data_IF_482366592157
#
_entry.id   IF_482366592157
#
_cell.length_a   1.000
_cell.length_b   1.000
_cell.length_c   1.000
_cell.angle_alpha   90.00
_cell.angle_beta   90.00
_cell.angle_gamma   90.00
#
_symmetry.space_group_name_H-M   'P 1'
#
loop_
_entity.id
_entity.type
_entity.pdbx_description
1 polymer ?
#
# COMPACT_ATOMS: atom_id res chain seq x y z
N UNK A 1 -41.72 37.41 -10.84
CA UNK A 1 -41.21 36.28 -10.26
C UNK A 1 -40.99 36.82 -8.82
N UNK A 2 -41.58 36.22 -7.76
CA UNK A 2 -41.27 36.25 -6.29
C UNK A 2 -40.16 36.05 -5.78
N UNK A 3 -39.28 37.49 -5.54
CA UNK A 3 -37.94 37.07 -4.86
C UNK A 3 -37.70 35.90 -3.86
N UNK A 4 -38.61 35.31 -2.80
CA UNK A 4 -38.28 34.90 -2.24
C UNK A 4 -38.61 33.12 -2.77
N UNK A 5 -39.58 33.13 -4.25
CA UNK A 5 -39.07 31.75 -4.72
C UNK A 5 -37.42 31.74 -5.52
N UNK A 6 -37.17 33.13 -5.73
CA UNK A 6 -35.25 33.14 -6.39
C UNK A 6 -34.38 32.84 -5.42
N UNK A 7 -34.93 33.24 -3.87
CA UNK A 7 -33.95 32.62 -3.02
C UNK A 7 -33.59 30.78 -2.56
N UNK A 8 -34.52 30.58 -2.79
CA UNK A 8 -35.25 29.31 -1.92
C UNK A 8 -34.38 28.31 -3.30
N UNK A 9 -34.87 28.75 -4.87
CA UNK A 9 -33.97 28.46 -5.90
C UNK A 9 -32.36 27.99 -5.67
N UNK A 10 -31.87 29.48 -5.19
CA UNK A 10 -30.09 29.59 -4.87
C UNK A 10 -29.71 29.08 -4.28
N UNK A 11 -30.57 28.51 -2.69
CA UNK A 11 -30.31 27.54 -1.79
C UNK A 11 -30.01 26.11 -2.07
N UNK A 12 -31.57 25.85 -2.92
CA UNK A 12 -31.53 24.26 -3.62
C UNK A 12 -30.18 23.43 -4.54
N UNK A 13 -29.59 24.74 -4.61
CA UNK A 13 -28.37 24.35 -6.13
C UNK A 13 -27.04 24.56 -5.13
N UNK A 14 -27.17 24.91 -4.16
CA UNK A 14 -25.91 25.30 -3.44
C UNK A 14 -26.27 23.34 -2.37
N UNK A 15 -26.97 22.81 -2.47
CA UNK A 15 -26.83 21.57 -2.09
C UNK A 15 -26.19 20.33 -3.10
N UNK A 16 -26.07 20.83 -3.84
CA UNK A 16 -24.67 19.71 -4.89
C UNK A 16 -23.31 20.13 -3.97
N UNK A 17 -23.70 19.23 -3.18
CA UNK A 17 -22.05 18.90 -2.23
C UNK A 17 -21.57 17.71 -3.22
N UNK A 18 -20.89 18.20 -4.36
CA UNK A 18 -20.16 17.19 -5.09
C UNK A 18 -19.10 16.68 -3.87
N UNK A 19 -19.74 15.32 -3.87
CA UNK A 19 -18.33 14.42 -3.05
C UNK A 19 -17.36 14.49 -3.92
N UNK A 20 -15.85 15.12 -3.20
CA UNK A 20 -14.89 15.19 -3.97
C UNK A 20 -14.28 13.53 -3.57
N UNK A 21 -15.16 12.30 -4.68
CA UNK A 21 -14.49 11.06 -4.80
C UNK A 21 -12.87 11.19 -5.48
N UNK A 22 -12.03 10.87 -4.67
CA UNK A 22 -11.01 11.55 -4.96
C UNK A 22 -10.58 10.16 -6.13
N UNK A 23 -10.87 10.34 -6.98
CA UNK A 23 -11.36 9.43 -7.84
C UNK A 23 -9.56 9.63 -8.83
N UNK A 24 -8.89 8.44 -9.26
CA UNK A 24 -7.65 8.78 -9.68
C UNK A 24 -7.84 8.35 -11.33
N UNK A 25 -6.92 8.44 -12.18
CA UNK A 25 -6.91 8.05 -13.49
C UNK A 25 -5.73 7.55 -14.02
N UNK A 26 -5.90 6.27 -14.87
CA UNK A 26 -4.71 5.79 -15.65
C UNK A 26 -3.09 7.00 -15.48
N UNK A 27 -3.43 7.62 -15.72
CA UNK A 27 -2.03 8.55 -15.84
C UNK A 27 -1.55 9.20 -14.53
N UNK A 28 -2.31 8.46 -13.67
CA UNK A 28 -1.94 8.68 -11.93
C UNK A 28 -1.07 7.96 -11.23
N UNK A 29 -1.33 6.54 -12.07
CA UNK A 29 -0.82 5.45 -11.47
C UNK A 29 0.94 5.94 -11.96
N UNK A 30 1.93 5.10 -10.99
CA UNK A 30 3.77 5.04 -11.52
C UNK A 30 3.84 3.19 -11.50
N UNK A 31 4.99 2.97 -12.16
CA UNK A 31 5.57 2.10 -13.23
C UNK A 31 6.22 1.28 -11.68
N UNK A 32 6.19 1.86 -10.45
CA UNK A 32 7.12 1.32 -9.42
C UNK A 32 6.52 1.77 -7.67
N UNK A 33 5.79 0.93 -7.36
CA UNK A 33 5.62 1.34 -5.71
C UNK A 33 6.15 -0.03 -5.01
N UNK A 34 7.06 0.24 -3.22
CA UNK A 34 7.45 -0.76 -2.73
C UNK A 34 6.29 -1.34 -1.36
N UNK A 35 6.36 -2.22 -1.04
CA UNK A 35 5.58 -2.78 -0.05
C UNK A 35 6.49 -3.23 1.39
N UNK A 36 6.56 -2.40 2.44
CA UNK A 36 7.28 -3.24 3.47
C UNK A 36 6.47 -4.15 4.18
N UNK A 37 7.02 -5.08 3.61
CA UNK A 37 6.21 -6.47 4.57
C UNK A 37 7.22 -6.69 5.64
N UNK A 38 6.62 -7.38 7.04
CA UNK A 38 7.11 -7.39 8.15
C UNK A 38 7.30 -8.81 7.61
N UNK A 39 8.95 -9.26 8.47
CA UNK A 39 9.03 -10.92 8.05
C UNK A 39 8.44 -11.38 9.24
N UNK A 40 7.60 -12.30 9.78
CA UNK A 40 7.69 -13.28 10.95
C UNK A 40 8.48 -14.22 11.15
N UNK A 41 8.85 -15.32 12.07
CA UNK A 41 9.44 -16.13 12.12
C UNK A 41 8.83 -17.53 10.80
N UNK A 42 9.65 -18.16 10.35
CA UNK A 42 9.57 -19.42 9.65
C UNK A 42 8.86 -18.66 8.02
N UNK A 43 8.64 -17.06 8.01
CA UNK A 43 8.38 -17.35 6.59
C UNK A 43 9.53 -17.87 5.74
N UNK A 44 9.51 -18.15 4.33
CA UNK A 44 10.20 -18.28 3.13
C UNK A 44 10.08 -17.55 2.03
N UNK A 45 11.14 -16.57 1.68
CA UNK A 45 11.23 -15.80 0.45
C UNK A 45 10.70 -16.04 -0.49
N UNK A 46 10.65 -17.22 -1.06
CA UNK A 46 10.31 -17.74 -2.75
C UNK A 46 8.51 -17.71 -2.95
N UNK A 47 8.47 -17.82 -1.13
CA UNK A 47 6.59 -18.00 -0.99
C UNK A 47 6.28 -16.62 -1.20
N UNK A 48 6.86 -15.77 -0.33
CA UNK A 48 6.60 -14.52 -0.67
C UNK A 48 6.84 -14.18 -1.59
N UNK A 49 7.33 -14.29 -2.75
CA UNK A 49 7.25 -13.96 -4.06
C UNK A 49 6.04 -14.85 -5.05
N UNK A 50 5.81 -15.67 -4.34
CA UNK A 50 4.49 -16.53 -5.14
C UNK A 50 3.17 -15.56 -4.97
N UNK A 51 3.57 -14.99 -3.52
CA UNK A 51 2.00 -14.09 -2.96
C UNK A 51 1.98 -12.90 -3.65
N UNK A 52 3.25 -12.49 -3.79
CA UNK A 52 3.39 -10.93 -4.52
C UNK A 52 3.64 -10.59 -6.21
N UNK A 53 3.60 -12.22 -6.50
CA UNK A 53 3.80 -12.02 -8.22
C UNK A 53 3.07 -11.03 -8.82
N UNK A 54 4.18 -10.56 -9.49
CA UNK A 54 3.57 -9.36 -10.26
C UNK A 54 4.42 -9.50 -11.42
N UNK A 55 4.40 -8.53 -12.69
CA UNK A 55 4.91 -7.91 -13.70
C UNK A 55 6.68 -7.85 -13.34
N UNK A 56 6.44 -6.76 -11.95
CA UNK A 56 7.92 -6.63 -11.33
C UNK A 56 8.71 -7.25 -11.10
N UNK A 57 7.66 -8.02 -10.18
CA UNK A 57 8.03 -9.45 -8.99
C UNK A 57 8.23 -11.10 -9.75
N UNK A 58 9.37 -11.21 -10.51
CA UNK A 58 9.09 -12.55 -11.69
C UNK A 58 9.36 -13.65 -10.37
N UNK A 59 10.54 -13.54 -9.41
CA UNK A 59 11.07 -14.38 -8.44
C UNK A 59 11.68 -13.77 -7.28
N UNK A 60 11.97 -14.60 -6.38
CA UNK A 60 12.95 -13.97 -5.07
C UNK A 60 14.04 -13.70 -5.37
N UNK A 61 14.80 -13.03 -6.37
CA UNK A 61 15.71 -13.04 -6.75
C UNK A 61 15.09 -10.78 -6.76
N UNK A 62 14.11 -10.84 -7.66
CA UNK A 62 13.53 -9.39 -7.51
C UNK A 62 13.07 -8.82 -6.41
N UNK A 63 12.77 -9.42 -5.16
CA UNK A 63 12.96 -9.35 -3.49
C UNK A 63 14.10 -8.50 -3.33
N UNK A 64 15.21 -9.27 -3.25
CA UNK A 64 16.85 -9.45 -3.05
C UNK A 64 17.46 -8.13 -3.81
N UNK A 65 17.33 -7.67 -4.60
CA UNK A 65 17.43 -6.26 -5.26
C UNK A 65 17.05 -5.66 -4.48
N UNK A 66 16.44 -5.46 -3.99
CA UNK A 66 15.41 -4.24 -3.18
C UNK A 66 16.24 -3.64 -1.45
N UNK A 67 16.71 -5.28 -1.39
CA UNK A 67 16.78 -5.27 0.19
C UNK A 67 18.24 -5.93 0.74
N UNK A 68 19.05 -5.65 -0.29
CA UNK A 68 20.79 -6.41 -0.30
C UNK A 68 21.21 -6.20 0.74
N UNK A 69 21.46 -4.85 1.98
CA UNK A 69 21.98 -4.62 2.61
C UNK A 69 21.43 -6.11 3.92
N UNK A 70 21.00 -6.37 4.14
CA UNK A 70 19.68 -7.16 4.97
C UNK A 70 19.17 -8.58 4.55
N UNK A 71 19.11 -8.73 3.36
CA UNK A 71 19.11 -10.18 1.98
C UNK A 71 19.67 -10.06 1.68
N UNK A 72 21.26 -10.76 1.28
CA UNK A 72 22.14 -10.70 0.30
C UNK A 72 21.56 -12.06 -0.29
N UNK A 73 21.10 -12.82 -0.42
CA UNK A 73 20.78 -14.07 -1.16
C UNK A 73 19.13 -14.42 -1.03
N UNK A 74 18.94 -15.55 -2.09
CA UNK A 74 17.21 -16.00 -1.76
C UNK A 74 17.29 -16.96 -0.92
N UNK A 75 17.89 -17.36 -0.10
CA UNK A 75 18.22 -18.59 0.70
C UNK A 75 18.04 -18.24 1.60
N UNK A 76 18.40 -16.88 2.11
CA UNK A 76 18.68 -16.50 3.61
C UNK A 76 17.57 -15.37 4.04
N UNK A 77 16.84 -15.48 4.87
CA UNK A 77 15.88 -14.75 5.43
C UNK A 77 15.87 -14.20 6.49
N UNK A 78 16.07 -13.54 6.93
CA UNK A 78 15.95 -13.05 8.68
C UNK A 78 14.67 -13.14 9.17
N UNK A 79 14.26 -13.31 10.28
CA UNK A 79 12.88 -12.77 11.01
C UNK A 79 12.59 -11.53 11.44
N UNK A 80 11.76 -11.09 11.86
CA UNK A 80 11.54 -10.00 12.28
C UNK A 80 12.30 -8.56 11.92
N UNK A 81 12.48 -8.45 9.95
CA UNK A 81 13.17 -7.62 9.62
C UNK A 81 11.62 -7.01 8.37
N UNK A 82 11.96 -5.86 8.38
CA UNK A 82 11.03 -5.56 6.95
C UNK A 82 11.84 -5.60 5.93
N UNK A 83 11.26 -5.77 5.05
CA UNK A 83 12.13 -6.07 3.51
C UNK A 83 10.57 -4.70 2.45
N UNK A 84 11.52 -4.49 1.22
CA UNK A 84 10.70 -3.90 0.10
C UNK A 84 10.27 -4.87 -0.93
N UNK A 85 9.18 -5.08 -0.85
CA UNK A 85 8.47 -6.05 -1.99
C UNK A 85 8.27 -5.06 -3.14
N UNK A 86 8.83 -5.08 -4.13
CA UNK A 86 8.34 -4.30 -5.62
C UNK A 86 7.34 -4.69 -6.15
N UNK A 87 6.63 -3.81 -6.82
CA UNK A 87 5.07 -4.30 -7.16
C UNK A 87 4.61 -2.72 -7.96
N UNK A 88 3.91 -2.95 -9.14
CA UNK A 88 2.96 -2.08 -10.06
C UNK A 88 2.21 -0.92 -9.16
N UNK A 89 1.97 0.15 -9.35
CA UNK A 89 0.62 0.93 -9.01
C UNK A 89 -0.13 1.15 -9.79
N UNK A 90 -1.41 0.97 -10.20
CA UNK A 90 -2.00 1.49 -10.92
C UNK A 90 -3.47 1.91 -10.34
N UNK A 91 -3.86 2.76 -11.42
CA UNK A 91 -5.69 3.13 -10.84
C UNK A 91 -6.45 2.31 -11.17
N UNK A 92 -6.79 1.78 -10.09
CA UNK A 92 -7.98 0.87 -10.09
C UNK A 92 -9.33 1.13 -10.04
N UNK A 93 -10.34 0.56 -10.88
CA UNK A 93 -11.75 1.01 -10.97
C UNK A 93 -12.04 3.02 -11.01
N UNK A 94 -10.80 3.34 -11.41
CA UNK A 94 -10.85 5.03 -11.03
C UNK A 94 -11.19 5.60 -9.91
N UNK A 95 -11.01 4.98 -9.26
CA UNK A 95 -11.20 5.19 -7.22
C UNK A 95 -10.14 5.48 -6.40
N UNK A 96 -8.67 4.51 -6.92
CA UNK A 96 -8.18 4.47 -5.85
C UNK A 96 -6.31 3.76 -6.93
N UNK A 97 -5.48 4.25 -6.22
CA UNK A 97 -3.94 3.80 -6.57
C UNK A 97 -3.84 2.57 -5.39
N UNK A 98 -3.40 1.21 -6.23
CA UNK A 98 -3.00 0.04 -5.89
C UNK A 98 -2.26 -1.13 -6.79
N UNK A 99 -2.53 -2.20 -5.98
CA UNK A 99 -2.15 -3.50 -7.53
C UNK A 99 -3.27 -4.82 -6.87
N UNK A 100 -4.18 -5.16 -7.62
CA UNK A 100 -4.25 -6.44 -7.33
C UNK A 100 -3.41 -7.86 -7.67
N UNK A 101 -2.86 -8.48 -6.62
CA UNK A 101 -2.36 -9.47 -6.72
C UNK A 101 -3.52 -10.98 -6.48
N UNK A 102 -3.11 -11.85 -7.60
CA UNK A 102 -3.78 -13.26 -7.80
C UNK A 102 -3.18 -14.36 -6.25
N UNK A 103 -3.80 -14.46 -5.80
CA UNK A 103 -3.33 -15.42 -4.57
C UNK A 103 -3.83 -17.01 -4.48
N UNK A 104 -3.25 -18.04 -4.72
CA UNK A 104 -3.96 -19.26 -4.32
C UNK A 104 -4.12 -19.92 -3.42
N UNK A 105 -4.99 -20.19 -2.69
CA UNK A 105 -5.44 -20.44 -1.67
C UNK A 105 -5.18 -21.52 -1.54
N UNK A 106 -4.72 -21.95 0.18
CA UNK A 106 -4.18 -22.99 1.13
C UNK A 106 -5.47 -23.46 1.79
N UNK A 107 -5.72 -24.52 2.32
CA UNK A 107 -6.88 -25.20 2.86
C UNK A 107 -6.56 -24.21 4.18
N UNK A 108 -7.69 -24.26 4.76
CA UNK A 108 -7.89 -23.39 6.14
C UNK A 108 -7.55 -21.76 6.18
N UNK A 109 -7.37 -21.06 4.85
CA UNK A 109 -7.20 -19.92 5.11
C UNK A 109 -8.77 -18.79 5.34
N UNK A 110 -8.32 -18.03 6.14
CA UNK A 110 -9.97 -16.99 6.20
C UNK A 110 -9.06 -15.84 5.79
N UNK A 111 -9.92 -14.74 5.85
CA UNK A 111 -9.40 -13.23 5.42
C UNK A 111 -8.68 -13.00 6.44
N UNK A 112 -8.84 -12.73 7.75
CA UNK A 112 -7.75 -12.98 8.95
C UNK A 112 -6.51 -13.34 8.60
N UNK A 113 -6.66 -14.58 8.14
CA UNK A 113 -5.04 -15.07 8.37
C UNK A 113 -4.29 -14.45 7.28
N UNK A 114 -4.87 -14.10 5.56
CA UNK A 114 -4.35 -14.00 4.46
C UNK A 114 -3.83 -12.16 4.74
N UNK A 115 -4.92 -11.53 5.46
CA UNK A 115 -4.64 -9.86 5.44
C UNK A 115 -3.13 -10.13 6.80
N UNK A 116 -3.29 -10.93 8.08
CA UNK A 116 -2.55 -10.15 8.94
C UNK A 116 -1.18 -10.98 8.95
N UNK A 117 -1.20 -12.17 8.42
CA UNK A 117 0.09 -12.91 8.47
C UNK A 117 0.89 -13.17 6.93
N UNK A 118 -0.36 -13.38 6.25
CA UNK A 118 -0.23 -13.81 4.40
C UNK A 118 0.39 -12.69 4.40
N UNK A 119 -0.08 -11.19 4.05
CA UNK A 119 0.17 -10.02 3.77
C UNK A 119 0.71 -9.26 4.67
N UNK A 120 0.99 -9.75 5.57
CA UNK A 120 2.02 -8.91 7.06
C UNK A 120 1.01 -7.96 6.97
N UNK A 121 -0.69 -7.47 7.38
CA UNK A 121 -1.16 -6.17 7.51
C UNK A 121 -1.07 -5.19 6.04
N UNK A 122 -0.56 -5.46 4.95
CA UNK A 122 -0.58 -5.13 3.91
C UNK A 122 -1.82 -4.55 2.35
N UNK A 123 -2.71 -5.69 3.34
CA UNK A 123 -4.33 -5.53 2.80
C UNK A 123 -5.03 -5.44 4.23
N UNK A 124 -6.50 -5.49 3.95
CA UNK A 124 -7.59 -5.34 4.56
C UNK A 124 -8.83 -6.22 4.94
N UNK A 125 -9.16 -7.00 5.96
CA UNK A 125 -10.19 -8.12 5.49
C UNK A 125 -10.95 -7.17 4.59
N UNK A 126 -11.53 -5.72 4.71
CA UNK A 126 -12.67 -5.30 4.11
C UNK A 126 -12.11 -4.85 2.34
N UNK A 127 -10.72 -4.82 2.60
CA UNK A 127 -10.30 -4.87 0.90
C UNK A 127 -10.45 -6.34 0.21
N UNK A 128 -10.24 -7.46 1.10
CA UNK A 128 -10.54 -8.45 0.47
C UNK A 128 -11.50 -8.68 0.29
N UNK A 129 -12.74 -8.80 1.20
CA UNK A 129 -14.36 -8.61 0.89
C UNK A 129 -14.80 -7.86 0.07
N UNK A 130 -14.28 -6.65 -0.64
CA UNK A 130 -14.60 -6.32 -1.77
C UNK A 130 -14.38 -6.78 -2.84
N UNK A 131 -12.67 -7.21 -3.08
CA UNK A 131 -12.14 -7.56 -3.80
C UNK A 131 -12.18 -9.21 -4.46
N UNK A 132 -13.50 -9.65 -3.61
CA UNK A 132 -14.04 -11.27 -3.70
C UNK A 132 -15.49 -11.25 -3.23
N UNK A 133 -16.45 -10.37 -3.85
CA UNK A 133 -17.56 -10.71 -3.47
C UNK A 133 -18.65 -11.66 -3.60
N UNK A 134 -17.80 -13.05 -3.96
CA UNK A 134 -18.25 -14.13 -4.13
C UNK A 134 -18.45 -15.10 -2.51
N UNK A 135 -17.40 -14.56 -1.37
CA UNK A 135 -17.39 -14.97 -0.60
C UNK A 135 -17.48 -14.60 0.91
N UNK A 136 -17.80 -15.13 1.85
CA UNK A 136 -17.87 -14.60 2.92
C UNK A 136 -16.86 -14.76 3.72
N UNK A 137 -16.53 -14.19 4.85
CA UNK A 137 -15.23 -14.54 5.63
C UNK A 137 -14.81 -15.95 5.70
N UNK A 138 -15.50 -16.74 6.16
CA UNK A 138 -15.12 -17.96 6.98
C UNK A 138 -15.70 -18.98 5.28
N UNK A 139 -15.98 -18.55 4.56
CA UNK A 139 -16.30 -19.44 3.36
C UNK A 139 -15.78 -19.04 2.13
N UNK A 140 -14.62 -19.13 2.10
CA UNK A 140 -13.55 -18.92 1.61
C UNK A 140 -13.01 -20.38 0.85
N UNK A 141 -13.09 -21.04 -0.67
CA UNK A 141 -13.16 -22.63 -1.00
C UNK A 141 -11.54 -23.22 -0.67
N UNK A 142 -11.46 -24.33 -0.08
CA UNK A 142 -10.15 -24.52 0.19
C UNK A 142 -9.02 -24.76 -0.74
N UNK A 143 -9.32 -24.30 -1.77
CA UNK A 143 -8.75 -23.91 -2.68
C UNK A 143 -9.33 -23.18 -4.22
N UNK A 144 -8.28 -22.43 -4.97
CA UNK A 144 -8.59 -21.68 -5.87
C UNK A 144 -7.68 -19.90 -5.91
N UNK A 145 -8.28 -19.35 -6.28
CA UNK A 145 -7.47 -17.70 -6.42
C UNK A 145 -8.73 -16.61 -6.22
N UNK A 146 -8.12 -15.85 -4.70
CA UNK A 146 -8.53 -14.85 -4.37
C UNK A 146 -7.73 -13.71 -5.05
N UNK A 147 -8.45 -12.16 -5.27
CA UNK A 147 -7.36 -11.13 -5.29
C UNK A 147 -7.48 -10.77 -4.03
N UNK A 148 -5.91 -10.12 -4.08
CA UNK A 148 -5.73 -9.74 -2.85
C UNK A 148 -5.08 -7.68 -2.92
N UNK A 149 -6.15 -7.28 -3.21
CA UNK A 149 -5.31 -5.88 -3.32
C UNK A 149 -4.66 -4.79 -2.20
N UNK A 150 -3.50 -4.44 -2.88
CA UNK A 150 -2.64 -3.81 -1.64
C UNK A 150 -2.52 -1.96 -2.80
N UNK A 151 -3.01 -1.23 -1.53
CA UNK A 151 -2.73 -0.07 -1.56
C UNK A 151 -0.94 0.93 -1.77
N UNK A 152 -1.46 1.79 -2.79
CA UNK A 152 0.18 2.74 -3.26
C UNK A 152 -0.30 4.02 -3.49
N UNK A 153 0.96 4.75 -3.46
CA UNK A 153 0.89 5.73 -3.85
C UNK A 153 2.24 6.78 -4.44
N UNK A 154 1.80 7.31 -5.54
CA UNK A 154 2.43 8.10 -6.68
C UNK A 154 3.05 9.21 -5.81
N UNK A 155 3.20 9.93 -5.27
CA UNK A 155 2.99 11.08 -5.00
C UNK A 155 1.75 11.98 -5.14
N UNK A 156 2.14 13.40 -4.31
CA UNK A 156 1.03 14.24 -4.72
C UNK A 156 2.14 15.50 -5.04
N UNK A 157 2.34 16.33 -5.97
CA UNK A 157 3.31 16.95 -6.38
C UNK A 157 2.67 18.27 -5.57
N UNK A 158 1.45 18.96 -5.01
CA UNK A 158 1.37 19.62 -4.40
C UNK A 158 1.57 19.88 -3.05
N UNK A 159 1.87 18.42 -2.10
CA UNK A 159 3.05 18.68 -1.28
C UNK A 159 4.56 18.15 -1.20
N UNK A 160 5.09 17.87 -2.86
CA UNK A 160 6.47 17.39 -3.09
C UNK A 160 7.04 17.38 -4.38
N UNK A 161 7.53 17.99 -5.28
CA UNK A 161 7.71 17.28 -6.59
C UNK A 161 9.36 16.46 -6.53
N UNK A 162 9.74 16.13 -5.16
CA UNK A 162 11.20 15.59 -5.14
C UNK A 162 11.01 14.07 -4.99
N UNK A 163 9.18 13.41 -5.06
CA UNK A 163 9.07 11.91 -4.31
C UNK A 163 8.24 11.80 -5.55
N UNK A 164 8.92 10.34 -5.95
CA UNK A 164 8.19 9.84 -6.80
C UNK A 164 7.73 8.31 -7.30
N UNK A 165 8.25 7.73 -5.70
CA UNK A 165 8.46 6.55 -5.13
C UNK A 165 8.24 6.28 -3.83
N UNK A 166 7.32 5.23 -3.33
CA UNK A 166 6.54 5.27 -1.97
C UNK A 166 6.63 3.97 -1.82
N UNK A 167 6.53 4.03 -0.32
CA UNK A 167 6.32 2.42 0.20
C UNK A 167 5.65 2.29 1.26
N UNK A 168 4.30 1.25 0.68
CA UNK A 168 3.50 1.12 1.42
C UNK A 168 3.23 0.39 2.74
N UNK A 169 2.95 1.30 3.43
CA UNK A 169 3.96 0.68 5.15
C UNK A 169 2.88 0.45 6.33
N UNK A 170 2.68 -0.78 6.31
CA UNK A 170 1.93 -0.96 7.58
C UNK A 170 2.94 -0.54 9.37
N UNK A 171 1.81 0.21 9.86
CA UNK A 171 2.31 0.53 11.05
C UNK A 171 2.37 -0.57 11.93
N UNK A 172 3.16 -0.88 13.02
CA UNK A 172 3.15 -1.41 14.18
C UNK A 172 3.20 -0.81 15.24
N UNK A 173 3.10 -1.43 16.76
CA UNK A 173 2.52 -0.71 17.65
C UNK A 173 4.05 -0.32 18.00
N UNK A 174 5.52 -0.46 18.10
CA UNK A 174 6.47 0.05 18.14
C UNK A 174 7.01 1.41 17.27
N UNK A 175 6.01 1.71 15.86
CA UNK A 175 6.10 2.84 14.97
C UNK A 175 5.26 3.74 15.56
N UNK A 176 6.47 4.71 15.44
CA UNK A 176 5.71 6.40 15.80
C UNK A 176 6.10 6.93 14.33
N UNK A 177 5.42 8.74 14.58
CA UNK A 177 5.88 9.57 13.33
C UNK A 177 7.17 9.85 13.18
N UNK A 178 7.86 10.29 14.73
CA UNK A 178 9.25 10.47 14.87
C UNK A 178 9.95 9.51 14.67
N UNK A 179 9.51 7.72 15.06
CA UNK A 179 11.08 6.94 14.91
C UNK A 179 11.06 6.74 13.37
N UNK A 180 9.54 6.35 12.53
CA UNK A 180 9.87 6.55 11.08
C UNK A 180 10.56 7.63 10.81
N UNK A 181 10.16 9.22 11.05
CA UNK A 181 10.94 9.94 10.30
C UNK A 181 12.40 9.88 10.22
N UNK A 182 12.90 9.57 11.87
CA UNK A 182 14.58 9.03 12.06
C UNK A 182 14.66 8.10 10.98
N UNK A 183 14.54 7.31 10.84
CA UNK A 183 14.81 5.76 10.02
C UNK A 183 14.80 5.68 8.57
N UNK A 184 13.70 7.12 8.16
CA UNK A 184 13.74 7.26 6.62
C UNK A 184 14.52 8.41 6.43
N UNK A 185 14.75 9.53 6.98
CA UNK A 185 15.50 10.40 6.90
C UNK A 185 14.14 11.47 6.28
N UNK A 186 12.79 11.64 6.63
CA UNK A 186 12.28 12.10 5.84
C UNK A 186 11.56 13.05 7.51
N UNK A 187 11.41 14.75 7.11
CA UNK A 187 10.66 15.04 8.06
C UNK A 187 9.42 14.79 8.82
N UNK A 188 9.20 14.79 9.98
CA UNK A 188 7.68 14.39 10.56
C UNK A 188 6.91 15.12 9.84
N UNK A 189 6.51 16.65 9.80
CA UNK A 189 6.00 17.42 8.89
C UNK A 189 5.42 16.87 7.59
N UNK A 190 6.85 16.40 5.91
CA UNK A 190 6.23 15.86 4.98
C UNK A 190 5.54 14.91 5.46
N UNK A 191 6.01 13.89 6.35
CA UNK A 191 5.41 12.29 6.55
C UNK A 191 4.09 12.31 6.87
N UNK A 192 3.62 13.76 7.95
CA UNK A 192 2.40 13.59 8.37
C UNK A 192 1.68 14.05 7.29
N UNK A 193 2.01 15.17 6.20
CA UNK A 193 1.55 15.59 4.92
C UNK A 193 1.41 14.84 4.03
N UNK A 194 1.75 13.52 4.17
CA UNK A 194 1.38 12.43 2.79
C UNK A 194 0.00 11.56 3.42
N UNK A 195 -0.09 11.88 4.63
CA UNK A 195 -0.59 10.38 5.68
C UNK A 195 -1.94 11.43 6.55
N UNK A 196 -2.35 12.30 5.97
CA UNK A 196 -3.19 13.32 6.69
C UNK A 196 -4.43 12.81 7.53
N UNK A 197 -4.37 11.55 7.01
CA UNK A 197 -6.16 11.16 7.11
C UNK A 197 -5.75 10.01 8.62
N UNK A 198 -6.09 10.37 9.66
CA UNK A 198 -5.65 9.79 11.29
C UNK A 198 -7.10 8.30 11.44
N UNK A 199 -7.76 8.67 10.36
CA UNK A 199 -8.42 7.55 10.45
C UNK A 199 -8.32 6.08 10.08
N UNK A 200 -7.50 6.31 9.10
CA UNK A 200 -6.60 5.28 8.15
C UNK A 200 -5.36 4.57 8.88
N UNK A 201 -4.58 6.00 9.23
CA UNK A 201 -3.63 6.05 10.27
C UNK A 201 -3.01 6.46 11.13
N UNK A 202 -3.10 5.79 12.03
CA UNK A 202 -2.86 6.43 13.57
C UNK A 202 -1.12 5.89 14.18
N UNK A 203 -0.23 7.16 13.84
CA UNK A 203 0.66 7.02 14.77
C UNK A 203 1.44 7.05 15.92
N UNK A 204 0.20 7.70 16.60
CA UNK A 204 0.06 7.23 18.72
C UNK A 204 0.07 6.12 18.36
N UNK A 205 -0.62 5.06 17.95
CA UNK A 205 -1.47 3.97 17.91
C UNK A 205 -0.54 2.53 17.41
N UNK A 206 0.38 3.27 16.32
CA UNK A 206 1.60 2.33 15.23
C UNK A 206 0.03 1.40 14.76
N UNK A 207 -0.61 1.90 14.19
CA UNK A 207 -2.03 1.17 13.37
C UNK A 207 -2.09 1.76 12.33
N UNK A 208 -2.55 0.74 11.20
CA UNK A 208 -2.75 1.42 9.95
C UNK A 208 -1.78 1.57 8.97
N UNK A 209 -2.40 1.91 7.95
CA UNK A 209 -1.32 1.83 6.61
C UNK A 209 -0.90 2.87 6.32
N UNK A 210 0.17 3.42 6.11
CA UNK A 210 0.94 4.77 5.59
C UNK A 210 1.62 4.88 4.55
N UNK A 211 2.04 5.93 3.57
CA UNK A 211 2.90 5.86 2.36
C UNK A 211 3.98 6.63 2.93
N UNK A 212 5.32 5.95 2.75
CA UNK A 212 6.38 6.72 3.24
C UNK A 212 7.30 7.15 1.77
N UNK A 213 7.87 8.26 1.41
CA UNK A 213 8.67 8.35 0.53
C UNK A 213 10.16 8.00 0.37
N UNK A 214 10.38 7.21 -0.84
CA UNK A 214 10.95 6.13 -0.67
C UNK A 214 12.21 6.79 -1.39
N UNK A 215 13.72 6.25 -0.66
CA UNK A 215 15.03 6.90 -1.69
C UNK A 215 14.72 6.42 -3.29
N UNK A 216 15.19 6.92 -3.86
CA UNK A 216 15.46 6.50 -5.30
C UNK A 216 14.73 7.53 -6.06
N UNK A 217 15.46 8.76 -6.91
CA UNK A 217 14.91 8.91 -8.27
C UNK A 217 14.96 7.98 -9.29
N UNK A 218 13.33 8.02 -9.62
CA UNK A 218 13.92 6.69 -11.09
C UNK A 218 14.06 7.39 -12.22
N UNK A 219 15.57 6.86 -12.39
CA UNK A 219 16.39 6.98 -13.39
C UNK A 219 16.33 5.49 -14.32
N UNK A 220 15.58 5.08 -14.63
CA UNK A 220 15.07 3.64 -15.83
C UNK A 220 14.63 2.70 -14.70
N UNK A 221 14.12 2.57 -13.56
CA UNK A 221 13.61 1.77 -12.90
C UNK A 221 14.51 0.72 -12.22
N UNK A 222 16.08 1.99 -11.83
CA UNK A 222 16.77 1.01 -10.62
C UNK A 222 16.87 2.23 -9.46
N UNK A 223 16.91 1.94 -8.40
CA UNK A 223 17.07 2.80 -6.91
C UNK A 223 18.40 3.15 -7.08
N UNK A 224 18.97 4.46 -7.48
CA UNK A 224 19.97 4.92 -6.76
C UNK A 224 19.85 5.24 -5.16
N UNK A 225 21.04 4.55 -4.79
CA UNK A 225 20.76 4.74 -3.33
C UNK A 225 22.26 5.87 -2.95
N UNK A 226 21.65 7.25 -3.31
CA UNK A 226 22.61 8.26 -2.94
C UNK A 226 23.03 8.34 -1.84
N UNK A 227 24.12 7.24 -1.47
CA UNK A 227 25.10 7.48 -0.32
C UNK A 227 25.72 8.67 -0.07
N UNK A 228 24.96 9.87 0.47
CA UNK A 228 25.70 10.86 1.22
C UNK A 228 25.63 11.28 2.33
#
# INVERSE_FOLDING_TARGET
MNLKLGILLLLLLSLYCTTADSACRTSDGCDLALASYYVVSGKVLSEIALEFKSNILQSANSIVEYNRENVPNQDTLPSFIRINIPFPCECIDGEFLGHTFQYNVAGGDTYTTIANNTYANLTTISSLRLSNPEYTENNIPDTGVLNVTVNCSCGVSSISEEYGLFITYPLRPEDSLDSIARATNISADLLQRYNPDYTVANFSQGSGLVFIPGKGCLDGGKIRNDGK
#
